data_IF_688993266280
#
_entry.id   IF_688993266280
#
_cell.length_a   1.000
_cell.length_b   1.000
_cell.length_c   1.000
_cell.angle_alpha   90.00
_cell.angle_beta   90.00
_cell.angle_gamma   90.00
#
_symmetry.space_group_name_H-M   'P 1'
#
loop_
_entity.id
_entity.type
_entity.pdbx_description
1 polymer ?
#
# COMPACT_ATOMS: atom_id res chain seq x y z
N UNK A 1 -10.08 16.77 -0.94
CA UNK A 1 -9.15 15.30 -1.14
C UNK A 1 -8.21 15.30 -0.35
N UNK A 2 -8.27 14.37 0.58
CA UNK A 2 -6.91 14.16 1.56
C UNK A 2 -6.57 12.64 0.89
N UNK A 3 -5.45 12.26 0.58
CA UNK A 3 -5.09 10.74 1.05
C UNK A 3 -3.93 10.60 1.78
N UNK A 4 -3.63 9.22 2.38
CA UNK A 4 -3.12 9.01 3.43
C UNK A 4 -2.02 7.07 3.12
N UNK A 5 -1.62 7.81 2.94
CA UNK A 5 -0.34 6.05 2.70
C UNK A 5 -0.71 4.79 3.85
N UNK A 6 -0.77 4.20 3.60
CA UNK A 6 -1.28 2.84 5.03
C UNK A 6 -1.03 1.55 4.99
N UNK A 7 -0.65 1.15 5.30
CA UNK A 7 0.04 -0.84 5.36
C UNK A 7 -0.78 -1.72 5.62
N UNK A 8 -1.02 -2.99 4.96
CA UNK A 8 -1.82 -3.87 5.69
C UNK A 8 -0.96 -4.99 5.56
N UNK A 9 -0.67 -5.91 6.69
CA UNK A 9 -0.01 -7.47 6.33
C UNK A 9 -0.86 -8.25 5.84
N UNK A 10 0.20 -8.87 5.02
CA UNK A 10 -0.35 -10.17 3.88
C UNK A 10 0.73 -11.42 4.14
N UNK A 11 0.80 -12.00 3.55
CA UNK A 11 1.14 -13.54 3.85
C UNK A 11 2.89 -13.38 3.81
N UNK A 12 3.54 -14.42 4.31
CA UNK A 12 5.28 -14.12 3.92
C UNK A 12 5.54 -13.44 4.64
N UNK A 13 4.90 -12.19 5.94
CA UNK A 13 5.53 -11.48 7.24
C UNK A 13 5.99 -10.59 5.54
N UNK A 14 5.09 -9.63 4.70
CA UNK A 14 5.08 -8.54 3.80
C UNK A 14 3.83 -7.81 4.10
N UNK A 15 3.82 -7.05 4.21
CA UNK A 15 2.58 -5.59 4.16
C UNK A 15 2.53 -5.10 3.19
N UNK A 16 1.40 -4.93 2.36
CA UNK A 16 0.67 -4.12 1.05
C UNK A 16 0.71 -3.00 1.56
N UNK A 17 0.73 -2.23 0.24
CA UNK A 17 0.55 -0.66 0.60
C UNK A 17 -0.91 -0.21 -0.14
N UNK A 18 -1.48 0.73 0.44
CA UNK A 18 -2.59 1.59 -0.16
C UNK A 18 -2.68 2.40 0.10
N UNK A 19 -3.44 3.75 -0.51
CA UNK A 19 -3.92 4.85 -0.21
C UNK A 19 -5.58 4.83 0.06
N UNK A 20 -5.70 5.45 1.52
CA UNK A 20 -7.33 5.85 1.96
C UNK A 20 -6.93 6.99 1.48
N UNK A 21 -8.44 7.26 1.39
CA UNK A 21 -9.46 8.48 1.01
C UNK A 21 -10.00 9.24 1.53
N UNK A 22 -10.73 9.95 2.06
CA UNK A 22 -11.77 10.52 2.75
C UNK A 22 -11.60 11.77 2.65
N UNK A 23 -13.25 12.05 1.84
CA UNK A 23 -14.02 11.09 1.73
C UNK A 23 -14.13 10.27 0.90
N UNK A 24 -14.85 9.17 0.24
CA UNK A 24 -14.27 8.45 -0.83
C UNK A 24 -14.26 8.93 -2.27
N UNK A 25 -13.58 8.14 -3.01
CA UNK A 25 -12.96 8.92 -4.33
C UNK A 25 -14.22 7.88 -5.47
N UNK A 26 -14.51 8.80 -6.66
CA UNK A 26 -15.25 7.99 -7.90
C UNK A 26 -14.32 6.97 -8.35
N UNK A 27 -14.65 6.00 -8.43
CA UNK A 27 -13.79 5.19 -9.37
C UNK A 27 -14.19 5.54 -11.07
N UNK A 28 -13.14 5.33 -12.03
CA UNK A 28 -13.34 5.28 -13.85
C UNK A 28 -14.75 4.46 -13.96
N UNK A 29 -14.65 3.47 -12.80
CA UNK A 29 -15.76 2.38 -13.34
C UNK A 29 -17.14 2.68 -13.58
N UNK A 30 -18.05 2.96 -13.73
CA UNK A 30 -19.54 3.75 -13.36
C UNK A 30 -20.11 3.23 -12.27
N UNK A 31 -20.46 3.55 -11.01
CA UNK A 31 -20.91 3.64 -9.80
C UNK A 31 -20.50 2.85 -8.52
N UNK A 32 -19.08 2.53 -8.72
CA UNK A 32 -18.43 2.30 -7.66
C UNK A 32 -17.39 3.78 -6.82
N UNK A 33 -17.45 3.82 -5.81
CA UNK A 33 -16.84 4.67 -4.91
C UNK A 33 -15.42 4.05 -4.23
N UNK A 34 -14.28 4.19 -4.51
CA UNK A 34 -13.08 3.57 -3.82
C UNK A 34 -12.51 4.27 -2.70
N UNK A 35 -12.69 3.75 -1.29
CA UNK A 35 -12.11 4.60 -0.23
C UNK A 35 -10.61 4.29 -0.36
N UNK A 36 -10.15 2.80 -0.69
CA UNK A 36 -8.76 1.91 -0.79
C UNK A 36 -8.71 2.34 -2.02
N UNK A 37 -7.39 2.15 -2.59
CA UNK A 37 -6.79 1.86 -3.49
C UNK A 37 -5.32 1.10 -3.73
N UNK A 38 -5.47 -0.10 -3.36
CA UNK A 38 -3.71 -0.74 -3.53
C UNK A 38 -3.16 -0.41 -4.42
N UNK A 39 -1.81 0.09 -3.99
CA UNK A 39 -0.62 0.31 -5.06
C UNK A 39 0.16 -1.03 -5.77
N UNK A 40 -0.42 -2.18 -5.51
CA UNK A 40 0.67 -3.41 -6.09
C UNK A 40 2.00 -3.60 -5.21
N UNK A 41 2.38 -2.43 -4.42
CA UNK A 41 3.47 -2.12 -3.76
C UNK A 41 3.59 -2.80 -2.18
N UNK A 42 4.70 -3.96 -1.76
CA UNK A 42 4.85 -4.29 -0.53
C UNK A 42 6.08 -4.04 -0.26
N UNK A 43 6.03 -4.15 1.28
CA UNK A 43 7.82 -4.17 2.51
C UNK A 43 7.67 -5.33 3.47
N UNK A 44 8.57 -5.77 3.22
CA UNK A 44 8.95 -7.08 4.07
C UNK A 44 9.05 -6.56 6.05
N UNK A 45 8.52 -7.22 6.82
CA UNK A 45 7.55 -6.46 8.17
C UNK A 45 9.36 -6.55 9.06
N UNK A 46 10.15 -8.20 8.09
CA UNK A 46 11.57 -8.19 8.66
C UNK A 46 12.65 -8.31 8.03
N UNK A 47 13.18 -7.84 7.06
CA UNK A 47 14.15 -7.66 6.12
C UNK A 47 15.11 -8.75 6.50
N UNK A 48 14.86 -9.92 5.84
CA UNK A 48 15.70 -11.40 6.26
C UNK A 48 17.34 -11.17 5.71
N UNK A 49 17.46 -9.74 4.77
CA UNK A 49 18.73 -9.96 4.13
C UNK A 49 18.77 -8.58 3.08
N UNK A 50 20.21 -7.98 2.86
CA UNK A 50 20.36 -6.86 2.14
C UNK A 50 19.28 -6.41 0.91
N UNK A 51 18.96 -7.05 0.26
CA UNK A 51 18.19 -7.37 -0.87
C UNK A 51 16.82 -6.73 -0.47
N UNK A 52 16.52 -7.35 0.44
CA UNK A 52 14.68 -6.69 1.34
C UNK A 52 15.00 -5.44 2.24
N UNK A 53 16.11 -5.71 2.33
CA UNK A 53 16.57 -4.16 3.43
C UNK A 53 16.64 -2.78 1.88
N UNK A 54 16.90 -3.19 0.86
CA UNK A 54 17.40 -1.71 -0.23
C UNK A 54 15.78 -2.11 -0.79
N UNK A 55 15.29 -2.91 -0.89
CA UNK A 55 13.52 -3.41 -1.55
C UNK A 55 12.80 -2.39 -0.77
N UNK A 56 13.00 -2.69 0.67
CA UNK A 56 12.11 -1.55 1.86
C UNK A 56 12.54 -0.05 1.54
N UNK A 57 13.52 -0.16 1.81
CA UNK A 57 13.77 1.96 1.55
C UNK A 57 13.69 2.42 -0.06
N UNK A 58 13.28 1.66 -0.90
CA UNK A 58 12.77 2.02 -2.41
C UNK A 58 11.29 1.93 -2.31
N UNK A 59 10.88 1.66 -1.73
CA UNK A 59 9.37 1.34 -1.50
C UNK A 59 8.62 1.90 -0.36
N UNK A 60 9.11 1.83 0.65
CA UNK A 60 8.66 2.77 1.89
C UNK A 60 9.62 3.44 3.16
N UNK A 61 9.94 5.11 2.88
CA UNK A 61 10.94 5.54 3.56
C UNK A 61 12.48 5.51 2.60
#
# INVERSE_FOLDING_TARGET
MKATLREKPINDGRKSLYLDFYPSIPHPEPGTSTRREFLSLYVSEKARGDLERKHNKETGY
#
